data_IF_960490642172
#
_entry.id   IF_960490642172
#
_cell.length_a   1.000
_cell.length_b   1.000
_cell.length_c   1.000
_cell.angle_alpha   90.00
_cell.angle_beta   90.00
_cell.angle_gamma   90.00
#
_symmetry.space_group_name_H-M   'P 1'
#
loop_
_entity.id
_entity.type
_entity.pdbx_description
1 polymer ?
#
# COMPACT_ATOMS: atom_id res chain seq x y z
N UNK A 1 -16.50 -24.46 57.37
CA UNK A 1 -16.16 -22.90 56.37
C UNK A 1 -15.09 -22.58 55.19
N UNK A 2 -14.23 -23.10 55.56
CA UNK A 2 -12.91 -22.43 55.27
C UNK A 2 -13.06 -23.26 53.78
N UNK A 3 -13.87 -24.15 52.81
CA UNK A 3 -13.81 -24.35 51.26
C UNK A 3 -14.70 -22.72 50.66
N UNK A 4 -15.38 -22.42 51.46
CA UNK A 4 -16.28 -21.15 50.57
C UNK A 4 -15.14 -19.99 50.67
N UNK A 5 -14.37 -19.58 51.53
CA UNK A 5 -13.82 -18.73 51.43
C UNK A 5 -12.19 -18.80 50.60
N UNK A 6 -11.59 -20.00 50.37
CA UNK A 6 -10.65 -20.13 49.19
C UNK A 6 -11.50 -20.17 47.83
N UNK A 7 -12.53 -20.87 48.06
CA UNK A 7 -13.28 -20.48 46.32
C UNK A 7 -13.67 -19.02 46.04
N UNK A 8 -13.84 -18.36 47.07
CA UNK A 8 -13.96 -16.71 46.37
C UNK A 8 -12.92 -16.17 46.39
N UNK A 9 -11.57 -16.47 46.52
CA UNK A 9 -10.47 -15.47 46.85
C UNK A 9 -9.96 -16.11 45.29
N UNK A 10 -10.07 -17.27 44.94
CA UNK A 10 -9.89 -18.11 43.55
C UNK A 10 -10.63 -17.52 42.68
N UNK A 11 -11.97 -17.29 42.59
CA UNK A 11 -12.52 -16.55 41.74
C UNK A 11 -12.47 -14.67 41.05
N UNK A 12 -11.95 -14.30 42.62
CA UNK A 12 -11.37 -12.83 42.27
C UNK A 12 -10.25 -12.81 42.09
N UNK A 13 -8.87 -13.85 42.14
CA UNK A 13 -7.79 -14.09 41.43
C UNK A 13 -7.58 -14.32 40.11
N UNK A 14 -8.76 -15.15 39.41
CA UNK A 14 -9.26 -15.27 38.51
C UNK A 14 -9.94 -14.17 37.58
N UNK A 15 -10.32 -13.50 38.41
CA UNK A 15 -11.21 -12.27 37.50
C UNK A 15 -10.40 -11.15 37.18
N UNK A 16 -9.24 -10.66 37.91
CA UNK A 16 -7.71 -9.93 38.18
C UNK A 16 -7.17 -10.87 37.37
N UNK A 17 -7.28 -11.72 36.84
CA UNK A 17 -6.17 -12.32 35.56
C UNK A 17 -6.36 -11.98 34.13
N UNK A 18 -7.77 -12.29 34.83
CA UNK A 18 -8.54 -12.03 33.11
C UNK A 18 -8.99 -10.24 32.81
N UNK A 19 -8.99 -9.66 33.84
CA UNK A 19 -8.90 -8.15 33.91
C UNK A 19 -7.46 -7.81 33.19
N UNK A 20 -6.50 -8.19 33.75
CA UNK A 20 -5.21 -8.03 33.26
C UNK A 20 -4.73 -8.03 32.12
N UNK A 21 -5.15 -9.55 31.86
CA UNK A 21 -5.28 -9.97 30.03
C UNK A 21 -6.00 -9.36 29.18
N UNK A 22 -7.00 -8.50 29.10
CA UNK A 22 -8.04 -7.78 28.30
C UNK A 22 -6.86 -6.45 28.32
N UNK A 23 -6.45 -6.13 29.50
CA UNK A 23 -6.07 -4.84 29.11
C UNK A 23 -4.44 -5.02 28.51
N UNK A 24 -3.87 -6.12 28.59
CA UNK A 24 -2.78 -6.39 27.84
C UNK A 24 -2.72 -6.46 26.30
N UNK A 25 -4.05 -7.34 25.86
CA UNK A 25 -4.66 -7.59 24.62
C UNK A 25 -4.48 -6.07 24.24
N UNK A 26 -5.60 -4.98 24.86
CA UNK A 26 -5.69 -3.70 24.49
C UNK A 26 -4.49 -3.17 24.30
N UNK A 27 -3.50 -3.29 25.23
CA UNK A 27 -2.34 -2.73 24.77
C UNK A 27 -1.64 -3.18 23.86
N UNK A 28 -1.77 -4.26 23.69
CA UNK A 28 -0.99 -5.03 22.18
C UNK A 28 -1.84 -4.39 21.38
N UNK A 29 -3.05 -4.43 21.24
CA UNK A 29 -4.16 -3.94 20.12
C UNK A 29 -3.55 -2.29 20.11
N UNK A 30 -3.46 -1.36 21.18
CA UNK A 30 -2.43 -0.10 20.79
C UNK A 30 -1.63 -0.13 20.69
N UNK A 31 -0.74 -1.25 21.04
CA UNK A 31 0.69 -0.89 20.48
C UNK A 31 0.86 -1.22 18.73
N UNK A 32 -0.19 -2.06 18.21
CA UNK A 32 0.06 -2.95 16.70
C UNK A 32 -0.49 -1.32 16.25
N UNK A 33 -1.49 -0.79 17.09
CA UNK A 33 -1.95 0.85 15.73
C UNK A 33 -0.92 2.38 16.04
N UNK A 34 -0.40 1.87 17.25
CA UNK A 34 -0.14 3.33 17.77
C UNK A 34 1.66 3.32 17.55
N UNK A 35 2.01 2.20 17.15
CA UNK A 35 3.70 1.60 16.85
C UNK A 35 3.88 0.81 15.54
N UNK A 36 2.73 1.28 14.27
CA UNK A 36 2.69 0.71 13.15
C UNK A 36 3.44 2.28 12.21
N UNK A 37 4.52 2.39 12.69
CA UNK A 37 5.58 2.84 11.53
C UNK A 37 5.48 1.52 10.63
N UNK A 38 4.55 1.40 9.40
CA UNK A 38 4.35 0.35 8.06
C UNK A 38 5.87 0.94 7.73
N UNK A 39 6.89 -0.22 7.55
CA UNK A 39 7.63 0.01 6.59
C UNK A 39 7.40 -0.52 5.64
N UNK A 40 9.12 -0.18 4.47
CA UNK A 40 8.76 -0.26 3.40
C UNK A 40 8.41 -2.06 3.41
N UNK A 41 9.01 -3.04 4.21
CA UNK A 41 9.50 -4.42 4.30
C UNK A 41 7.75 -5.01 4.09
N UNK A 42 6.97 -4.37 4.55
CA UNK A 42 5.52 -4.80 5.52
C UNK A 42 5.03 -4.83 4.28
N UNK A 43 5.27 -4.05 3.26
CA UNK A 43 4.29 -4.06 1.72
C UNK A 43 5.26 -4.26 0.48
N UNK A 44 6.24 -4.54 0.45
CA UNK A 44 7.34 -4.86 -0.36
C UNK A 44 6.82 -6.04 -1.20
N UNK A 45 6.52 -7.27 -0.58
CA UNK A 45 5.82 -8.28 -0.66
C UNK A 45 4.26 -8.46 -1.65
N UNK A 46 3.90 -7.06 -1.64
CA UNK A 46 2.59 -7.00 -2.71
C UNK A 46 3.11 -6.47 -3.77
N UNK A 47 4.35 -6.07 -4.21
CA UNK A 47 4.64 -5.46 -5.49
C UNK A 47 5.44 -6.31 -6.42
N UNK A 48 5.71 -5.97 -7.45
CA UNK A 48 6.97 -6.75 -8.38
C UNK A 48 7.30 -5.02 -8.46
N UNK A 49 8.66 -5.04 -8.97
CA UNK A 49 9.47 -3.99 -8.89
C UNK A 49 8.86 -3.13 -10.71
N UNK A 50 9.05 -1.87 -10.67
CA UNK A 50 8.18 -1.70 -12.15
C UNK A 50 9.01 -1.77 -13.15
N UNK A 51 8.62 -3.08 -14.17
CA UNK A 51 9.65 -3.03 -15.50
C UNK A 51 8.94 -2.82 -16.75
N UNK A 52 8.03 -1.43 -16.87
CA UNK A 52 7.65 -1.07 -17.96
C UNK A 52 6.89 -1.64 -18.93
N UNK A 53 5.98 -2.74 -18.30
CA UNK A 53 5.32 -3.93 -19.30
C UNK A 53 3.98 -3.42 -18.75
N UNK A 54 3.58 -2.60 -17.57
CA UNK A 54 2.31 -1.69 -17.63
C UNK A 54 2.56 -0.48 -17.61
N UNK A 55 1.60 0.46 -17.86
CA UNK A 55 1.51 1.95 -18.08
C UNK A 55 1.41 2.54 -16.61
N UNK A 56 2.33 3.08 -16.36
CA UNK A 56 2.61 3.41 -15.18
C UNK A 56 1.49 3.82 -14.55
N UNK A 57 0.66 4.39 -15.10
CA UNK A 57 -0.63 5.09 -14.11
C UNK A 57 -1.25 4.08 -13.67
N UNK A 58 -1.26 2.78 -14.74
CA UNK A 58 -1.90 1.18 -13.39
C UNK A 58 -0.92 1.14 -12.49
N UNK A 59 0.09 1.18 -12.75
CA UNK A 59 0.58 0.96 -11.34
C UNK A 59 0.93 1.35 -9.95
N UNK A 60 0.50 2.94 -10.21
CA UNK A 60 0.66 4.16 -9.80
C UNK A 60 -0.62 4.09 -8.80
N UNK A 61 -1.96 3.33 -9.93
CA UNK A 61 -3.52 3.05 -8.81
C UNK A 61 -3.20 1.75 -8.20
N UNK A 62 -2.47 0.86 -8.62
CA UNK A 62 -2.28 -0.42 -8.12
C UNK A 62 -1.26 0.11 -6.41
N UNK A 63 -0.63 0.87 -6.38
CA UNK A 63 0.62 1.31 -5.47
C UNK A 63 -0.54 1.83 -4.49
N UNK A 64 -1.66 2.86 -5.19
CA UNK A 64 -1.86 3.86 -4.43
C UNK A 64 -3.47 3.14 -3.39
N UNK A 65 -3.70 1.94 -3.89
CA UNK A 65 -4.59 1.45 -3.30
C UNK A 65 -4.43 0.07 -2.13
N UNK A 66 -3.11 -0.54 -2.31
CA UNK A 66 -2.16 -0.89 -1.09
C UNK A 66 -1.70 -0.23 -0.23
N UNK A 67 -1.42 0.80 -0.20
CA UNK A 67 -1.01 1.87 0.53
C UNK A 67 -1.79 2.36 0.76
N UNK A 68 -3.27 3.05 0.87
CA UNK A 68 -4.28 3.23 1.23
C UNK A 68 -4.82 1.93 2.43
N UNK A 69 -4.67 0.73 2.10
CA UNK A 69 -5.78 -0.67 2.83
C UNK A 69 -4.23 -0.60 3.98
N UNK A 70 -2.78 0.14 3.94
CA UNK A 70 -2.10 0.16 5.38
C UNK A 70 -1.62 1.18 5.89
N UNK A 71 -3.31 1.89 5.60
CA UNK A 71 -2.90 3.83 6.22
C UNK A 71 -1.88 4.46 5.54
N UNK A 72 -1.12 4.12 5.03
CA UNK A 72 0.19 5.01 4.96
C UNK A 72 0.52 6.06 4.34
N UNK A 73 0.92 6.98 4.97
CA UNK A 73 0.81 8.07 4.64
C UNK A 73 1.44 9.01 3.38
N UNK A 74 0.78 9.73 3.16
CA UNK A 74 1.42 10.73 1.30
C UNK A 74 2.67 10.39 1.64
N UNK A 75 3.63 11.13 2.40
CA UNK A 75 5.36 10.94 2.41
C UNK A 75 5.77 10.06 2.57
N UNK A 76 5.33 8.92 3.10
CA UNK A 76 5.50 7.50 2.94
C UNK A 76 5.32 7.02 1.62
N UNK A 77 4.31 7.16 1.25
CA UNK A 77 4.00 6.62 -0.01
C UNK A 77 4.77 6.79 -1.21
N UNK A 78 5.52 8.10 -1.56
CA UNK A 78 6.16 8.79 -2.20
C UNK A 78 7.92 8.32 -1.59
N UNK A 79 8.43 7.77 -0.57
CA UNK A 79 9.64 6.89 -0.20
C UNK A 79 9.48 5.83 -1.04
N UNK A 80 8.41 4.82 -0.35
CA UNK A 80 8.23 3.54 -0.71
C UNK A 80 8.15 3.16 -2.14
N UNK A 81 7.85 4.22 -2.95
CA UNK A 81 7.78 4.45 -4.61
C UNK A 81 9.19 4.58 -4.82
N UNK A 82 9.51 4.88 -4.75
CA UNK A 82 11.43 5.20 -4.91
C UNK A 82 12.23 4.00 -5.10
N UNK A 83 11.61 2.68 -4.03
CA UNK A 83 12.75 2.42 -3.59
C UNK A 83 11.58 0.75 -4.92
N UNK A 84 10.60 0.94 -5.35
CA UNK A 84 10.02 0.10 -6.28
C UNK A 84 10.17 0.31 -7.52
N UNK A 85 10.20 1.66 -8.29
CA UNK A 85 10.78 2.06 -9.57
C UNK A 85 12.13 1.61 -9.98
N UNK A 86 11.97 2.05 -11.40
CA UNK A 86 13.55 1.80 -12.33
C UNK A 86 14.06 3.17 -11.71
N UNK A 87 15.80 3.17 -11.98
CA UNK A 87 16.47 4.34 -11.74
C UNK A 87 16.02 5.57 -12.49
N UNK A 88 15.55 5.61 -13.50
CA UNK A 88 15.36 7.07 -14.13
C UNK A 88 14.45 7.85 -13.49
N UNK A 89 13.12 6.75 -13.20
CA UNK A 89 11.83 7.14 -12.76
C UNK A 89 12.04 7.86 -10.82
N UNK A 90 13.37 6.87 -10.13
CA UNK A 90 13.83 6.77 -9.20
C UNK A 90 14.61 8.49 -8.50
N UNK A 91 15.29 8.90 -9.76
CA UNK A 91 15.78 9.98 -10.00
C UNK A 91 15.35 11.11 -9.71
N UNK A 92 14.17 11.23 -10.79
CA UNK A 92 12.91 12.37 -10.98
C UNK A 92 12.37 12.33 -9.45
N UNK A 93 11.90 11.22 -8.85
CA UNK A 93 11.44 11.22 -7.81
C UNK A 93 12.23 12.17 -6.72
N UNK A 94 13.68 11.63 -6.95
CA UNK A 94 14.43 12.29 -5.77
C UNK A 94 14.91 14.16 -6.41
N UNK A 95 14.74 14.50 -7.42
CA UNK A 95 15.22 15.78 -7.91
C UNK A 95 13.74 16.78 -7.72
N UNK A 96 12.37 15.90 -7.58
CA UNK A 96 11.86 17.26 -7.76
C UNK A 96 11.49 17.29 -6.14
N UNK A 97 10.82 18.81 -5.82
CA UNK A 97 9.89 19.20 -4.01
C UNK A 97 9.16 17.95 -4.33
N UNK A 98 9.15 17.05 -2.77
CA UNK A 98 7.95 16.63 -2.27
C UNK A 98 6.78 17.09 -2.40
N UNK A 99 5.70 16.45 -3.32
CA UNK A 99 3.91 17.14 -3.37
C UNK A 99 3.56 17.08 -2.41
N UNK A 100 2.93 18.49 -2.22
CA UNK A 100 1.49 18.21 -0.55
C UNK A 100 0.40 16.65 -0.63
N UNK A 101 0.34 16.66 -2.50
CA UNK A 101 -0.38 14.98 -2.05
C UNK A 101 0.40 14.31 -3.15
N UNK A 102 -0.48 12.96 -3.24
CA UNK A 102 0.09 11.63 -3.81
C UNK A 102 -0.59 11.53 -5.17
N UNK A 103 -1.84 12.50 -5.28
CA UNK A 103 -2.77 12.85 -6.79
C UNK A 103 -2.09 13.58 -7.34
N UNK A 104 -0.88 15.01 -7.29
CA UNK A 104 -0.83 15.93 -7.38
C UNK A 104 0.48 14.77 -7.94
N UNK A 105 1.59 14.09 -6.99
CA UNK A 105 2.56 13.31 -7.36
C UNK A 105 2.49 12.16 -8.76
N UNK A 106 1.38 11.74 -8.62
CA UNK A 106 0.96 10.48 -9.49
C UNK A 106 0.88 11.63 -11.27
N UNK A 107 0.22 12.94 -11.09
CA UNK A 107 -0.24 13.07 -12.43
C UNK A 107 1.52 13.69 -12.97
N UNK A 108 1.91 14.12 -12.20
CA UNK A 108 3.61 14.51 -12.89
C UNK A 108 4.16 13.12 -13.12
N UNK A 109 4.26 12.11 -12.33
CA UNK A 109 4.84 11.11 -12.87
C UNK A 109 3.87 10.30 -14.27
N UNK A 110 3.28 10.36 -14.34
CA UNK A 110 1.94 10.09 -15.62
C UNK A 110 2.18 10.85 -16.88
N UNK A 111 2.48 12.54 -16.57
CA UNK A 111 2.59 13.23 -17.54
C UNK A 111 4.15 13.09 -17.98
N UNK A 112 4.89 12.82 -17.55
CA UNK A 112 6.86 12.13 -17.99
C UNK A 112 6.96 11.16 -18.43
N UNK A 113 6.54 10.32 -17.54
CA UNK A 113 7.00 8.51 -17.99
C UNK A 113 5.57 7.83 -18.29
N UNK A 114 4.40 8.49 -18.85
CA UNK A 114 3.39 8.15 -19.13
C UNK A 114 3.36 7.42 -20.74
N UNK A 115 3.13 6.59 -21.49
CA UNK A 115 3.08 6.30 -22.74
C UNK A 115 1.98 7.27 -23.56
N UNK A 116 2.51 8.19 -23.86
CA UNK A 116 1.62 9.07 -24.89
C UNK A 116 0.94 7.92 -25.58
N UNK A 117 -0.08 7.19 -25.51
CA UNK A 117 -0.31 6.68 -26.42
C UNK A 117 -1.07 7.29 -27.62
N UNK A 118 -0.46 7.63 -28.82
CA UNK A 118 -1.23 8.16 -29.58
C UNK A 118 -2.83 7.61 -30.36
N UNK A 119 -3.44 8.00 -30.33
CA UNK A 119 -5.29 7.65 -31.15
C UNK A 119 -4.97 7.26 -32.08
N UNK A 120 -3.76 7.99 -32.90
CA UNK A 120 -3.63 7.09 -34.38
C UNK A 120 -3.22 5.89 -34.27
N UNK A 121 -2.36 5.10 -33.73
CA UNK A 121 -1.56 4.05 -33.13
C UNK A 121 -2.90 3.39 -32.90
N UNK A 122 -4.09 3.61 -31.81
CA UNK A 122 -4.69 2.46 -31.37
C UNK A 122 -5.74 2.28 -32.51
N UNK A 123 -6.21 3.37 -33.58
CA UNK A 123 -6.83 3.18 -34.68
C UNK A 123 -6.45 2.19 -35.58
N UNK A 124 -5.17 2.60 -35.79
CA UNK A 124 -4.14 1.58 -36.56
C UNK A 124 -4.02 0.28 -36.33
N UNK A 125 -3.92 -0.27 -34.48
CA UNK A 125 -4.32 -1.46 -33.82
C UNK A 125 -5.48 -2.19 -34.22
N UNK A 126 -6.37 -1.30 -33.87
CA UNK A 126 -8.03 -1.73 -33.60
C UNK A 126 -8.43 -2.29 -35.34
N UNK A 127 -7.89 -1.10 -36.39
CA UNK A 127 -8.06 -1.89 -37.91
C UNK A 127 -7.28 -3.21 -38.01
N UNK A 128 -6.47 -3.34 -37.52
CA UNK A 128 -5.33 -4.52 -37.79
C UNK A 128 -6.04 -5.75 -36.91
N UNK A 129 -6.96 -5.96 -35.91
CA UNK A 129 -7.38 -6.72 -35.18
C UNK A 129 -9.14 -7.20 -36.09
N UNK A 130 -9.36 -5.60 -36.43
CA UNK A 130 -10.61 -6.07 -37.63
C UNK A 130 -10.40 -6.30 -38.63
N UNK A 131 -9.18 -6.59 -39.33
CA UNK A 131 -9.02 -7.56 -40.62
C UNK A 131 -8.86 -8.51 -40.27
N UNK A 132 -8.12 -9.25 -38.99
CA UNK A 132 -8.32 -10.18 -38.86
C UNK A 132 -9.68 -11.14 -38.58
N UNK A 133 -10.29 -10.70 -37.78
CA UNK A 133 -11.50 -11.12 -37.66
C UNK A 133 -12.36 -11.32 -39.02
N UNK A 134 -12.18 -10.30 -40.08
CA UNK A 134 -12.83 -10.93 -40.91
C UNK A 134 -12.39 -11.27 -42.09
N UNK A 135 -11.23 -12.32 -41.61
CA UNK A 135 -10.24 -13.39 -42.50
C UNK A 135 -10.68 -14.79 -42.18
N UNK A 136 -11.59 -14.90 -41.09
CA UNK A 136 -12.15 -16.74 -41.12
C UNK A 136 -13.27 -16.72 -41.42
#
# INVERSE_FOLDING_TARGET
MENMEEDQIKKEKMTEEVNTIKTEEKLIQYITIVKNEVRFEDIQTFFQKYNLEMPIKNFLDQFENICNSFEITEKQKIIFLTKLVSEPIATFIKSNPIPRSFTEFKLNLVREFGTQINPAEIHLQLAKTEKNIQRD
#
